data_IF_715228915157
#
_entry.id   IF_715228915157
#
_cell.length_a   1.000
_cell.length_b   1.000
_cell.length_c   1.000
_cell.angle_alpha   90.00
_cell.angle_beta   90.00
_cell.angle_gamma   90.00
#
_symmetry.space_group_name_H-M   'P 1'
#
loop_
_entity.id
_entity.type
_entity.pdbx_description
1 polymer ?
#
# COMPACT_ATOMS: atom_id res chain seq x y z
N UNK A 1 -5.67 2.98 -16.46
CA UNK A 1 -6.99 1.63 -16.38
C UNK A 1 -6.21 0.61 -16.28
N UNK A 2 -5.40 0.38 -14.94
CA UNK A 2 -4.69 -1.01 -14.78
C UNK A 2 -5.62 -2.41 -15.05
N UNK A 3 -5.00 -3.21 -15.58
CA UNK A 3 -6.01 -4.23 -15.77
C UNK A 3 -6.06 -5.24 -14.07
N UNK A 4 -7.02 -5.61 -13.92
CA UNK A 4 -6.91 -6.16 -12.55
C UNK A 4 -6.30 -7.45 -12.22
N UNK A 5 -5.88 -7.83 -11.44
CA UNK A 5 -4.59 -8.69 -10.64
C UNK A 5 -5.83 -9.45 -10.11
N UNK A 6 -5.68 -10.93 -11.00
CA UNK A 6 -6.40 -12.22 -11.07
C UNK A 6 -5.45 -12.89 -10.44
N UNK A 7 -5.83 -13.53 -8.99
CA UNK A 7 -5.20 -14.73 -8.30
C UNK A 7 -5.70 -15.86 -8.19
N UNK A 8 -5.31 -16.53 -8.48
CA UNK A 8 -5.89 -18.10 -8.48
C UNK A 8 -4.91 -18.99 -7.25
N UNK A 9 -5.85 -19.36 -6.27
CA UNK A 9 -4.92 -20.25 -5.10
C UNK A 9 -4.25 -21.44 -5.59
N UNK A 10 -3.12 -21.39 -4.80
CA UNK A 10 -2.18 -22.89 -4.88
C UNK A 10 -2.70 -24.17 -5.24
N UNK A 11 -2.20 -24.75 -5.92
CA UNK A 11 -2.87 -26.46 -6.51
C UNK A 11 -2.45 -27.23 -5.03
N UNK A 12 -1.64 -26.64 -3.82
CA UNK A 12 -0.98 -26.86 -2.61
C UNK A 12 -2.09 -27.10 -1.76
N UNK A 13 -3.29 -26.06 -1.69
CA UNK A 13 -3.75 -25.60 -0.64
C UNK A 13 -5.00 -26.86 -0.87
N UNK A 14 -5.37 -27.61 -1.68
CA UNK A 14 -5.99 -28.64 -1.66
C UNK A 14 -6.08 -29.88 -1.69
N UNK A 15 -4.54 -30.08 -1.77
CA UNK A 15 -3.71 -31.15 -1.78
C UNK A 15 -4.17 -32.47 0.04
N UNK A 16 -3.78 -31.24 1.12
CA UNK A 16 -4.51 -31.80 2.54
C UNK A 16 -5.82 -32.17 2.57
N UNK A 17 -6.74 -31.36 1.74
CA UNK A 17 -8.52 -31.57 1.76
C UNK A 17 -8.56 -33.10 0.93
N UNK A 18 -7.97 -33.08 -0.34
CA UNK A 18 -8.22 -34.24 -0.66
C UNK A 18 -7.65 -35.64 -0.03
N UNK A 19 -6.36 -35.62 0.52
CA UNK A 19 -5.87 -36.66 1.67
C UNK A 19 -6.92 -36.91 2.33
N UNK A 20 -7.42 -35.84 3.75
CA UNK A 20 -7.85 -36.24 4.19
C UNK A 20 -9.74 -36.78 3.89
N UNK A 21 -10.15 -36.01 2.74
CA UNK A 21 -11.26 -36.80 2.12
C UNK A 21 -10.91 -38.38 2.03
N UNK A 22 -10.05 -38.86 1.33
CA UNK A 22 -9.77 -39.81 0.99
C UNK A 22 -9.61 -40.93 2.53
N UNK A 23 -9.01 -40.32 3.32
CA UNK A 23 -9.03 -41.11 5.07
C UNK A 23 -10.32 -41.65 5.39
N UNK A 24 -11.49 -39.76 5.65
CA UNK A 24 -12.43 -39.86 5.84
C UNK A 24 -13.27 -41.17 4.88
N UNK A 25 -13.03 -40.86 4.07
CA UNK A 25 -14.34 -41.74 3.03
C UNK A 25 -13.85 -43.00 2.90
N UNK A 26 -12.59 -43.71 3.12
CA UNK A 26 -12.12 -44.92 3.78
C UNK A 26 -12.60 -45.37 4.84
N UNK A 27 -12.74 -44.40 6.27
CA UNK A 27 -12.88 -45.17 7.80
C UNK A 27 -14.52 -44.86 7.41
N UNK A 28 -15.60 -44.33 6.95
CA UNK A 28 -16.53 -43.98 6.88
C UNK A 28 -16.85 -45.51 5.93
N UNK A 29 -16.57 -45.58 5.46
CA UNK A 29 -16.51 -47.41 4.93
C UNK A 29 -16.44 -48.68 5.68
N UNK A 30 -15.64 -47.94 6.20
CA UNK A 30 -15.10 -49.51 7.37
C UNK A 30 -16.49 -49.13 8.52
N UNK A 31 -16.57 -48.16 9.18
CA UNK A 31 -17.45 -48.06 10.26
C UNK A 31 -18.75 -48.46 9.84
N UNK A 32 -19.47 -48.23 8.09
CA UNK A 32 -20.66 -48.74 7.76
C UNK A 32 -20.59 -49.89 7.97
N UNK A 33 -19.54 -50.75 7.18
CA UNK A 33 -19.38 -52.13 7.22
C UNK A 33 -19.66 -53.00 8.93
N UNK A 34 -19.68 -52.28 9.99
CA UNK A 34 -19.19 -52.63 11.07
C UNK A 34 -21.09 -52.15 11.73
N UNK A 35 -21.42 -51.31 11.47
CA UNK A 35 -23.25 -50.86 12.00
C UNK A 35 -24.19 -51.61 11.41
N UNK A 36 -24.05 -52.69 10.25
CA UNK A 36 -25.27 -53.28 9.70
C UNK A 36 -24.91 -54.24 8.91
N UNK A 37 -25.89 -55.33 8.60
CA UNK A 37 -25.85 -56.30 7.31
C UNK A 37 -26.54 -55.68 6.20
N UNK A 38 -26.06 -54.66 5.63
CA UNK A 38 -26.57 -53.91 4.09
C UNK A 38 -26.96 -55.50 2.98
N UNK A 39 -26.23 -56.61 3.30
CA UNK A 39 -26.44 -57.59 2.13
C UNK A 39 -28.13 -57.74 2.25
N UNK A 40 -28.73 -58.11 3.32
CA UNK A 40 -30.38 -59.00 3.25
C UNK A 40 -31.00 -57.11 2.31
N UNK A 41 -30.71 -55.97 2.60
CA UNK A 41 -31.50 -54.56 1.89
C UNK A 41 -31.04 -55.04 1.15
N UNK A 42 -29.76 -55.16 0.07
CA UNK A 42 -29.11 -55.04 -0.91
C UNK A 42 -29.73 -56.32 -1.90
N UNK A 43 -30.49 -57.29 -1.12
CA UNK A 43 -31.03 -58.64 -1.89
C UNK A 43 -32.70 -57.92 -2.37
N UNK A 44 -33.44 -56.98 -1.67
CA UNK A 44 -34.71 -56.79 -1.89
C UNK A 44 -34.66 -55.78 -2.94
N UNK A 45 -33.73 -55.14 -3.65
CA UNK A 45 -33.49 -54.66 -4.88
C UNK A 45 -33.70 -54.75 -6.18
N UNK A 46 -33.53 -54.14 -6.86
CA UNK A 46 -34.12 -54.87 -8.90
C UNK A 46 -32.84 -55.46 -9.40
N UNK A 47 -31.62 -54.31 -8.82
CA UNK A 47 -30.65 -54.64 -9.56
C UNK A 47 -29.90 -55.65 -8.82
N UNK A 48 -30.27 -56.58 -8.04
CA UNK A 48 -29.35 -57.42 -7.48
C UNK A 48 -28.95 -58.90 -7.93
N UNK A 49 -29.52 -59.04 -9.09
CA UNK A 49 -29.58 -60.07 -9.99
C UNK A 49 -28.02 -59.25 -11.40
N UNK A 50 -27.98 -58.31 -11.02
CA UNK A 50 -27.00 -58.09 -12.15
C UNK A 50 -25.22 -58.12 -11.91
N UNK A 51 -25.15 -57.71 -10.06
CA UNK A 51 -23.96 -57.28 -9.90
C UNK A 51 -23.77 -58.12 -8.22
N UNK A 52 -22.71 -58.52 -7.60
CA UNK A 52 -22.93 -59.07 -6.33
C UNK A 52 -22.65 -57.78 -5.41
N UNK A 53 -23.25 -57.72 -3.72
CA UNK A 53 -23.19 -56.93 -3.16
C UNK A 53 -21.87 -56.35 -2.98
N UNK A 54 -20.87 -56.94 -2.79
CA UNK A 54 -19.53 -56.42 -3.02
C UNK A 54 -19.20 -55.57 -3.79
N UNK A 55 -19.69 -55.79 -5.13
CA UNK A 55 -19.62 -55.08 -6.32
C UNK A 55 -19.98 -53.77 -6.12
N UNK A 56 -21.95 -53.65 -5.68
CA UNK A 56 -22.52 -52.39 -6.00
C UNK A 56 -21.71 -52.01 -4.62
N UNK A 57 -21.51 -52.57 -3.21
CA UNK A 57 -21.24 -51.63 -2.29
C UNK A 57 -19.55 -50.64 -2.62
N UNK A 58 -18.68 -51.58 -3.62
CA UNK A 58 -17.81 -50.79 -3.62
C UNK A 58 -17.75 -50.04 -5.20
N UNK A 59 -18.36 -50.10 -6.42
CA UNK A 59 -18.78 -49.18 -6.60
C UNK A 59 -19.26 -48.35 -6.49
N UNK A 60 -20.06 -48.00 -5.61
CA UNK A 60 -20.98 -46.85 -4.63
C UNK A 60 -19.96 -46.24 -3.87
N UNK A 61 -19.25 -46.44 -3.19
CA UNK A 61 -17.97 -45.91 -2.97
C UNK A 61 -16.91 -44.97 -3.95
N UNK A 62 -16.75 -45.80 -5.14
CA UNK A 62 -15.68 -45.26 -6.17
C UNK A 62 -16.87 -44.04 -6.41
N UNK A 63 -17.81 -43.95 -6.51
CA UNK A 63 -18.57 -43.01 -6.78
C UNK A 63 -18.55 -41.86 -6.13
N UNK A 64 -18.95 -42.41 -5.03
CA UNK A 64 -18.82 -41.05 -3.65
C UNK A 64 -17.76 -40.45 -3.96
N UNK A 65 -16.44 -40.99 -4.01
CA UNK A 65 -15.17 -40.67 -3.63
C UNK A 65 -14.88 -39.75 -4.94
N UNK A 66 -15.35 -39.96 -6.25
CA UNK A 66 -15.27 -39.05 -7.44
C UNK A 66 -15.51 -38.29 -6.94
N UNK A 67 -17.15 -37.92 -6.71
CA UNK A 67 -17.95 -37.23 -6.62
C UNK A 67 -17.53 -36.46 -5.67
N UNK A 68 -16.98 -36.34 -4.61
CA UNK A 68 -16.43 -35.81 -3.31
C UNK A 68 -15.35 -35.33 -4.02
N UNK A 69 -14.17 -35.61 -4.98
CA UNK A 69 -13.05 -35.25 -5.14
C UNK A 69 -13.11 -34.19 -6.21
N UNK A 70 -14.08 -34.42 -7.23
CA UNK A 70 -14.74 -33.63 -8.09
C UNK A 70 -14.97 -32.33 -7.66
N UNK A 71 -15.58 -32.25 -6.60
CA UNK A 71 -16.47 -31.18 -5.87
C UNK A 71 -15.36 -30.24 -5.06
N UNK A 72 -14.40 -31.24 -4.38
CA UNK A 72 -13.60 -30.27 -3.52
C UNK A 72 -12.82 -29.87 -4.83
N UNK A 73 -12.13 -30.34 -5.53
CA UNK A 73 -11.59 -29.60 -7.12
C UNK A 73 -12.15 -28.31 -7.70
N UNK A 74 -13.90 -28.49 -7.54
CA UNK A 74 -14.17 -27.52 -8.64
C UNK A 74 -14.28 -26.61 -7.54
N UNK A 75 -14.46 -26.75 -6.06
CA UNK A 75 -14.23 -25.59 -4.83
C UNK A 75 -13.14 -24.96 -5.30
N UNK A 76 -12.00 -25.49 -4.95
CA UNK A 76 -10.87 -24.43 -5.35
C UNK A 76 -10.53 -24.01 -6.78
N UNK A 77 -10.55 -24.53 -7.88
CA UNK A 77 -10.39 -24.14 -8.96
C UNK A 77 -11.30 -22.66 -9.27
N UNK A 78 -12.58 -22.79 -9.31
CA UNK A 78 -13.30 -21.73 -9.40
C UNK A 78 -13.49 -20.48 -7.92
N UNK A 79 -12.35 -20.58 -7.22
CA UNK A 79 -12.20 -19.68 -6.54
C UNK A 79 -11.39 -18.71 -6.49
N UNK A 80 -11.57 -17.83 -6.91
CA UNK A 80 -10.47 -16.45 -7.21
C UNK A 80 -10.46 -15.03 -6.22
N UNK A 81 -9.12 -14.59 -6.61
CA UNK A 81 -8.85 -13.21 -5.52
C UNK A 81 -9.15 -12.26 -6.78
N UNK A 82 -9.90 -11.01 -7.38
CA UNK A 82 -9.26 -10.30 -8.13
C UNK A 82 -8.69 -9.08 -7.01
N UNK A 83 -7.83 -8.26 -7.21
CA UNK A 83 -6.93 -7.37 -6.38
C UNK A 83 -7.49 -6.04 -7.62
N UNK A 84 -8.17 -5.23 -7.12
CA UNK A 84 -8.36 -3.79 -8.25
C UNK A 84 -7.88 -2.68 -7.23
N UNK A 85 -7.50 -1.61 -8.04
CA UNK A 85 -7.04 -0.52 -6.89
C UNK A 85 -7.92 0.30 -5.61
N UNK A 86 -9.36 -0.23 -6.71
CA UNK A 86 -10.56 0.53 -5.69
C UNK A 86 -11.26 -0.97 -4.64
N UNK A 87 -10.83 -1.46 -4.69
CA UNK A 87 -11.72 -3.10 -4.12
C UNK A 87 -10.86 -4.26 -4.47
N UNK A 88 -11.09 -5.21 -3.22
CA UNK A 88 -10.74 -6.61 -3.25
C UNK A 88 -12.39 -7.14 -3.65
N UNK A 89 -12.00 -8.04 -4.92
CA UNK A 89 -13.27 -9.20 -5.10
C UNK A 89 -12.85 -10.36 -4.68
N UNK A 90 -13.72 -11.13 -3.84
CA UNK A 90 -13.66 -12.76 -3.20
C UNK A 90 -14.54 -13.30 -4.00
N UNK A 91 -14.09 -14.21 -4.94
CA UNK A 91 -15.63 -15.30 -5.63
C UNK A 91 -15.42 -16.35 -4.86
N UNK A 92 -16.27 -17.01 -4.40
CA UNK A 92 -16.01 -18.82 -4.42
C UNK A 92 -17.21 -18.88 -4.21
N UNK A 93 -17.74 -20.44 -4.37
CA UNK A 93 -18.69 -20.97 -4.51
C UNK A 93 -18.55 -22.60 -5.92
N UNK A 94 -19.02 -23.42 -5.74
CA UNK A 94 -19.39 -24.27 -6.77
C UNK A 94 -20.91 -23.97 -7.55
N UNK A 95 -21.98 -24.51 -6.71
CA UNK A 95 -23.12 -24.13 -7.44
C UNK A 95 -23.99 -22.90 -7.23
N UNK A 96 -23.55 -22.14 -6.14
CA UNK A 96 -23.98 -20.34 -5.90
C UNK A 96 -22.82 -20.08 -5.81
N UNK A 97 -22.30 -18.91 -7.00
CA UNK A 97 -21.47 -18.10 -6.30
C UNK A 97 -21.55 -17.09 -5.31
N UNK A 98 -21.18 -17.08 -4.47
CA UNK A 98 -20.55 -15.81 -3.77
C UNK A 98 -19.48 -15.05 -4.09
N UNK A 99 -20.21 -13.59 -4.34
CA UNK A 99 -19.05 -12.58 -4.91
C UNK A 99 -18.72 -11.65 -3.27
N UNK A 100 -17.92 -11.16 -2.96
CA UNK A 100 -17.51 -10.68 -1.59
C UNK A 100 -17.22 -9.33 -2.13
N UNK A 101 -17.34 -8.15 -2.23
CA UNK A 101 -16.68 -7.11 -2.31
C UNK A 101 -16.34 -5.96 -1.48
N UNK A 102 -14.83 -6.04 -1.10
CA UNK A 102 -14.43 -5.14 0.02
C UNK A 102 -13.72 -4.04 -0.98
N UNK A 103 -14.10 -2.86 -0.27
CA UNK A 103 -13.92 -1.44 -0.54
C UNK A 103 -12.03 -1.65 -0.50
N UNK A 104 -11.56 -0.62 -1.09
CA UNK A 104 -10.03 -0.34 -0.79
C UNK A 104 -9.98 1.53 -0.44
N UNK A 105 -9.82 1.98 0.86
CA UNK A 105 -9.51 3.36 0.85
C UNK A 105 -7.70 3.20 1.01
N UNK A 106 -7.36 4.09 0.34
CA UNK A 106 -5.53 4.63 0.38
C UNK A 106 -5.57 5.01 1.64
N UNK A 107 -4.35 5.12 2.01
CA UNK A 107 -3.29 4.14 1.58
C UNK A 107 -3.30 2.97 1.81
N UNK A 108 -2.75 2.07 1.47
CA UNK A 108 -3.07 0.22 2.32
C UNK A 108 -1.46 0.03 2.20
N UNK A 109 -1.64 -0.89 3.36
CA UNK A 109 -0.51 -1.73 3.83
C UNK A 109 -0.54 -3.11 3.39
N UNK A 110 0.75 -4.14 2.96
CA UNK A 110 0.40 -5.50 2.34
C UNK A 110 1.59 -5.95 3.33
N UNK A 111 1.29 -7.25 3.64
CA UNK A 111 2.49 -8.04 4.68
C UNK A 111 2.19 -9.67 3.87
N UNK A 112 3.46 -10.10 4.12
CA UNK A 112 3.37 -11.83 3.72
C UNK A 112 3.18 -12.60 4.80
N UNK A 113 2.75 -13.74 5.36
CA UNK A 113 2.58 -14.99 6.42
C UNK A 113 2.91 -16.33 5.99
N UNK A 114 4.31 -16.82 6.24
CA UNK A 114 4.53 -17.83 6.00
C UNK A 114 4.50 -19.11 6.70
N UNK A 115 3.92 -19.95 6.62
CA UNK A 115 4.50 -21.28 7.36
C UNK A 115 5.45 -22.32 7.10
N UNK A 116 5.84 -23.69 7.86
CA UNK A 116 7.14 -24.41 7.15
C UNK A 116 6.72 -24.56 5.85
N UNK A 117 5.63 -24.84 5.92
CA UNK A 117 5.26 -25.95 4.92
C UNK A 117 4.91 -24.92 3.60
N UNK A 118 4.28 -23.74 3.72
CA UNK A 118 4.37 -22.87 2.80
C UNK A 118 5.72 -22.05 1.86
N UNK A 119 6.16 -22.15 2.67
CA UNK A 119 8.02 -21.74 2.23
C UNK A 119 8.20 -22.14 1.54
N UNK A 120 8.27 -23.85 1.50
CA UNK A 120 8.61 -25.30 0.62
C UNK A 120 8.21 -25.02 -0.59
N UNK A 121 7.06 -24.73 -0.65
CA UNK A 121 6.11 -24.42 -2.05
C UNK A 121 5.69 -23.35 -2.74
N UNK A 122 6.51 -22.60 -1.77
CA UNK A 122 6.31 -21.20 -2.39
C UNK A 122 5.00 -20.18 -2.31
N UNK A 123 3.97 -20.80 -1.85
CA UNK A 123 3.23 -20.06 -1.46
C UNK A 123 2.62 -19.63 0.04
N UNK A 124 1.48 -18.93 0.62
CA UNK A 124 1.23 -18.14 1.44
C UNK A 124 0.11 -17.33 1.55
N UNK A 125 0.01 -16.42 2.46
CA UNK A 125 -1.00 -15.40 2.74
C UNK A 125 -0.57 -14.17 2.50
N UNK A 126 -1.57 -13.83 1.81
CA UNK A 126 -1.03 -12.08 1.53
C UNK A 126 -1.92 -11.37 2.91
N UNK A 127 -1.65 -10.39 3.41
CA UNK A 127 -2.63 -9.70 4.54
C UNK A 127 -2.40 -8.34 4.27
N UNK A 128 -3.46 -7.65 3.65
CA UNK A 128 -3.95 -6.49 3.02
C UNK A 128 -4.86 -5.75 4.20
N UNK A 129 -4.22 -4.76 4.66
CA UNK A 129 -4.62 -3.56 5.50
C UNK A 129 -4.52 -2.63 5.23
N UNK A 130 -6.18 -1.89 4.96
CA UNK A 130 -6.99 -0.89 4.65
C UNK A 130 -6.86 0.09 6.16
N UNK A 131 -6.17 1.51 5.83
CA UNK A 131 -6.26 2.58 7.25
C UNK A 131 -7.79 2.82 7.69
N UNK A 132 -9.33 2.23 6.63
CA UNK A 132 -10.38 2.64 7.26
C UNK A 132 -11.07 1.23 7.28
N UNK A 133 -10.21 0.26 7.30
CA UNK A 133 -11.14 -1.11 8.31
C UNK A 133 -10.55 -1.65 9.00
N UNK A 134 -11.79 -1.62 10.17
CA UNK A 134 -11.14 -2.66 11.21
C UNK A 134 -10.67 -3.70 11.30
N UNK A 135 -10.87 -4.91 10.01
CA UNK A 135 -10.68 -6.20 9.77
C UNK A 135 -9.72 -5.83 8.29
N UNK A 136 -8.25 -6.60 9.20
CA UNK A 136 -7.03 -7.07 8.08
C UNK A 136 -8.19 -7.89 6.40
N UNK A 137 -8.09 -7.42 5.29
CA UNK A 137 -8.29 -8.80 4.21
C UNK A 137 -7.08 -10.00 3.94
N UNK A 138 -7.56 -11.07 4.39
CA UNK A 138 -6.60 -12.09 4.70
C UNK A 138 -7.08 -13.25 3.29
N UNK A 139 -6.27 -12.68 2.50
CA UNK A 139 -6.20 -13.60 1.04
C UNK A 139 -4.84 -14.84 1.03
N UNK A 140 -5.72 -15.92 2.00
CA UNK A 140 -4.79 -17.38 2.04
C UNK A 140 -4.72 -18.29 0.68
N UNK A 141 -3.44 -18.96 0.50
CA UNK A 141 -3.04 -19.79 -0.30
C UNK A 141 -2.64 -19.27 -1.83
N UNK A 142 -2.18 -17.64 -1.52
CA UNK A 142 -1.83 -17.12 -2.87
C UNK A 142 -0.13 -17.79 -3.26
N UNK A 143 0.06 -18.34 -4.41
CA UNK A 143 1.45 -18.31 -5.17
C UNK A 143 2.31 -17.62 -5.08
N UNK A 144 3.27 -17.35 -4.73
CA UNK A 144 4.26 -16.53 -5.23
C UNK A 144 4.24 -15.04 -3.89
N UNK A 145 3.59 -15.02 -2.82
CA UNK A 145 3.16 -13.56 -2.54
C UNK A 145 4.03 -12.68 -2.28
N UNK A 146 5.29 -12.82 -2.39
CA UNK A 146 6.47 -11.74 -2.40
C UNK A 146 6.03 -10.94 -3.99
N UNK A 147 5.82 -11.80 -4.73
CA UNK A 147 5.58 -10.70 -6.20
C UNK A 147 4.24 -10.23 -6.15
N UNK A 148 3.24 -10.62 -5.69
CA UNK A 148 1.89 -9.63 -5.36
C UNK A 148 2.44 -8.36 -4.27
N UNK A 149 2.55 -8.64 -3.06
CA UNK A 149 3.34 -7.76 -2.29
C UNK A 149 3.78 -6.57 -2.87
N UNK A 150 5.33 -6.85 -4.03
CA UNK A 150 5.98 -5.93 -4.73
C UNK A 150 4.74 -5.12 -5.79
N UNK A 151 4.19 -5.94 -6.64
CA UNK A 151 2.97 -5.31 -7.37
C UNK A 151 2.32 -4.49 -6.59
N UNK A 152 1.14 -4.76 -5.45
CA UNK A 152 0.83 -3.62 -4.85
C UNK A 152 1.48 -2.31 -4.27
N UNK A 153 2.71 -2.67 -3.80
CA UNK A 153 3.66 -1.48 -3.54
C UNK A 153 3.99 -0.39 -4.22
N UNK A 154 3.82 -1.12 -5.67
CA UNK A 154 4.68 -0.35 -6.90
C UNK A 154 2.93 0.14 -7.13
N UNK A 155 2.07 -0.03 -7.00
CA UNK A 155 0.71 0.08 -7.61
C UNK A 155 0.26 1.46 -6.76
N UNK A 156 0.72 1.22 -5.20
CA UNK A 156 0.39 2.19 -4.37
C UNK A 156 1.22 3.75 -3.81
N UNK A 157 2.30 3.46 -5.14
CA UNK A 157 3.43 4.42 -5.08
C UNK A 157 3.28 5.18 -6.64
N UNK A 158 2.63 4.46 -7.21
CA UNK A 158 2.02 5.27 -8.42
C UNK A 158 0.62 6.10 -8.20
N UNK A 159 -0.08 5.19 -7.43
CA UNK A 159 -1.31 5.79 -6.77
C UNK A 159 -1.14 7.20 -5.96
N UNK A 160 0.02 6.85 -4.81
CA UNK A 160 0.51 8.30 -4.18
C UNK A 160 1.31 9.30 -5.39
N UNK A 161 1.42 9.12 -6.54
CA UNK A 161 2.63 9.69 -7.52
C UNK A 161 1.32 10.72 -8.24
N UNK A 162 -0.27 9.65 -8.76
CA UNK A 162 -0.87 10.23 -9.10
C UNK A 162 -1.99 11.56 -8.29
N UNK A 163 -1.80 10.79 -6.93
CA UNK A 163 -2.23 11.82 -5.76
C UNK A 163 -1.61 13.31 -5.60
N UNK A 164 -0.81 12.96 -5.93
CA UNK A 164 0.30 14.33 -5.82
C UNK A 164 -0.01 14.81 -7.07
N UNK A 165 -0.21 14.39 -8.20
CA UNK A 165 -0.74 15.20 -9.38
C UNK A 165 -2.19 15.81 -9.52
N UNK A 166 -2.95 14.75 -9.03
CA UNK A 166 -4.67 15.66 -9.05
C UNK A 166 -4.90 16.87 -8.10
N UNK A 167 -5.41 17.39 -8.76
CA UNK A 167 -5.47 19.09 -8.41
C UNK A 167 -4.28 19.52 -7.52
N UNK A 168 -3.25 19.99 -8.51
CA UNK A 168 -2.65 20.74 -7.49
C UNK A 168 -3.77 22.37 -7.79
N UNK A 169 -3.76 23.26 -6.95
CA UNK A 169 -4.23 24.81 -7.18
C UNK A 169 -3.31 24.98 -7.86
N UNK A 170 -4.34 26.04 -9.22
CA UNK A 170 -3.22 26.69 -9.91
C UNK A 170 -2.19 27.75 -9.25
N UNK A 171 -0.92 27.66 -9.69
CA UNK A 171 0.21 28.76 -9.43
C UNK A 171 -0.24 29.57 -9.04
N UNK A 172 -0.46 30.63 -9.54
CA UNK A 172 -1.07 31.78 -9.65
C UNK A 172 -2.23 32.09 -8.79
N UNK A 173 -3.33 31.26 -8.12
CA UNK A 173 -4.25 30.93 -7.12
C UNK A 173 -3.57 31.19 -5.97
N UNK A 174 -2.35 30.03 -6.00
CA UNK A 174 -1.92 30.30 -4.75
C UNK A 174 -0.64 31.39 -4.45
N UNK A 175 -0.20 31.97 -5.41
CA UNK A 175 0.48 33.32 -5.36
C UNK A 175 -0.93 34.22 -4.80
N UNK A 176 -1.69 34.39 -4.97
CA UNK A 176 -2.76 34.99 -5.04
C UNK A 176 -3.40 34.97 -3.36
N UNK A 177 -3.05 33.92 -2.84
CA UNK A 177 -3.38 33.49 -1.42
C UNK A 177 -2.24 33.66 -0.37
N UNK A 178 -2.62 34.71 0.79
CA UNK A 178 -1.42 34.61 2.07
C UNK A 178 -0.84 33.51 2.43
N UNK A 179 0.13 33.38 3.54
CA UNK A 179 0.64 31.76 3.83
C UNK A 179 -0.50 31.60 4.98
N UNK A 180 -0.33 30.54 4.85
CA UNK A 180 -1.47 29.48 5.65
C UNK A 180 -0.86 28.31 6.36
N UNK A 181 -1.60 27.43 6.93
CA UNK A 181 -1.15 26.14 7.52
C UNK A 181 -0.51 25.14 6.38
N UNK A 182 -0.82 25.39 5.22
CA UNK A 182 -0.88 24.64 3.94
C UNK A 182 0.05 24.80 2.95
N UNK A 183 0.43 26.39 3.21
CA UNK A 183 0.82 27.24 2.03
C UNK A 183 2.01 28.09 2.50
N UNK A 184 3.36 27.81 2.30
CA UNK A 184 4.63 28.74 2.77
C UNK A 184 5.00 29.58 1.63
N UNK A 185 5.81 30.48 2.26
CA UNK A 185 6.79 31.56 0.72
C UNK A 185 7.67 31.85 1.26
N UNK A 186 8.83 31.35 0.44
CA UNK A 186 10.11 31.90 0.63
C UNK A 186 11.04 32.24 -0.19
N UNK A 187 11.71 33.45 0.08
CA UNK A 187 12.07 34.18 -0.80
C UNK A 187 13.36 33.70 -1.99
N UNK A 188 13.76 32.87 -1.59
CA UNK A 188 15.39 32.39 -1.95
C UNK A 188 15.37 30.67 -1.11
N UNK A 189 15.73 29.78 -1.91
CA UNK A 189 16.76 28.79 -1.08
C UNK A 189 17.87 28.49 -0.51
N UNK A 190 19.01 29.02 -1.15
CA UNK A 190 19.98 29.17 -0.61
C UNK A 190 21.18 30.45 -0.74
N UNK A 191 20.69 31.52 -1.47
CA UNK A 191 20.81 32.41 -1.44
C UNK A 191 20.34 33.76 -0.76
N UNK A 192 20.94 34.35 0.64
CA UNK A 192 21.08 35.73 1.19
C UNK A 192 21.09 36.74 1.00
N UNK A 193 20.08 37.59 0.28
CA UNK A 193 19.64 38.37 -0.48
C UNK A 193 20.38 40.24 0.53
N UNK A 194 20.63 40.02 2.01
CA UNK A 194 20.76 41.05 2.97
C UNK A 194 22.68 40.68 2.74
N UNK A 195 23.03 39.40 3.06
CA UNK A 195 24.52 38.92 2.94
C UNK A 195 24.86 38.77 1.48
N UNK A 196 24.46 39.08 0.41
CA UNK A 196 24.78 38.59 -0.53
C UNK A 196 25.72 37.39 -0.67
N UNK A 197 24.98 36.35 -0.04
CA UNK A 197 26.43 34.68 -0.07
C UNK A 197 25.63 33.96 0.09
N UNK A 198 25.57 32.50 -0.08
CA UNK A 198 25.24 31.29 0.36
C UNK A 198 25.40 31.32 1.78
N UNK A 199 24.11 30.80 2.22
CA UNK A 199 23.76 30.85 3.41
C UNK A 199 22.76 29.06 3.52
N UNK A 200 23.37 28.40 4.30
CA UNK A 200 22.99 27.01 4.75
C UNK A 200 21.80 27.24 5.33
N UNK A 201 21.58 28.37 6.81
CA UNK A 201 20.77 28.11 7.20
C UNK A 201 19.71 28.36 6.49
N UNK A 202 19.35 28.67 5.25
CA UNK A 202 18.06 28.77 4.23
C UNK A 202 18.02 27.49 3.96
N UNK A 203 18.66 27.27 3.43
CA UNK A 203 18.48 25.57 3.04
C UNK A 203 17.80 24.37 3.92
N UNK A 204 18.28 25.07 5.35
CA UNK A 204 17.49 24.01 6.58
C UNK A 204 15.70 24.82 7.03
N UNK A 205 16.01 26.06 6.41
CA UNK A 205 14.61 26.78 7.07
C UNK A 205 13.48 25.85 6.18
N UNK A 206 13.66 25.43 4.46
CA UNK A 206 13.41 25.05 3.80
C UNK A 206 13.18 23.78 4.27
N UNK A 207 13.72 23.07 4.69
CA UNK A 207 13.43 21.72 4.79
C UNK A 207 12.92 21.52 6.57
N UNK A 208 12.97 22.39 6.76
CA UNK A 208 12.26 22.46 8.50
C UNK A 208 10.74 22.58 8.19
N UNK A 209 10.43 23.16 7.03
CA UNK A 209 8.76 23.52 6.74
C UNK A 209 8.07 22.29 5.86
N UNK A 210 9.16 21.90 4.71
CA UNK A 210 9.01 20.53 4.42
C UNK A 210 9.11 19.16 5.66
N UNK A 211 9.46 19.24 6.35
CA UNK A 211 9.28 18.16 7.35
C UNK A 211 8.47 18.46 8.38
N UNK A 212 7.69 19.61 8.32
CA UNK A 212 6.63 19.66 9.08
C UNK A 212 5.32 20.00 8.05
N UNK A 213 5.06 20.16 7.06
CA UNK A 213 4.11 19.56 6.38
C UNK A 213 4.11 18.21 6.08
N UNK A 214 5.09 17.42 5.75
CA UNK A 214 4.97 16.06 6.12
C UNK A 214 4.38 15.38 7.44
N UNK A 215 4.90 16.06 8.40
CA UNK A 215 4.48 15.72 9.35
C UNK A 215 2.41 16.08 10.19
N UNK A 216 2.25 16.93 9.08
CA UNK A 216 0.77 17.53 9.59
C UNK A 216 -0.01 16.84 8.03
N UNK A 217 -0.68 17.85 7.70
CA UNK A 217 -1.89 17.81 6.85
C UNK A 217 -1.00 17.90 5.11
N UNK A 218 -0.03 18.31 5.31
CA UNK A 218 0.83 18.62 3.69
C UNK A 218 1.29 19.83 3.57
N UNK A 219 1.33 20.04 2.50
CA UNK A 219 1.14 21.57 1.53
C UNK A 219 1.96 22.01 0.77
N UNK A 220 1.81 23.26 0.47
CA UNK A 220 2.50 23.89 -0.99
C UNK A 220 3.54 25.03 -0.30
N UNK A 221 4.81 24.74 -0.59
CA UNK A 221 6.26 25.63 -0.18
C UNK A 221 6.40 26.29 -1.39
N UNK A 222 6.20 27.97 -1.86
CA UNK A 222 6.92 28.17 -3.15
C UNK A 222 8.27 29.38 -2.74
N UNK A 223 8.88 28.85 -3.38
CA UNK A 223 10.25 29.56 -3.37
C UNK A 223 10.33 30.13 -4.54
N UNK A 224 11.36 31.85 -4.69
CA UNK A 224 10.91 32.98 -5.39
C UNK A 224 10.41 33.69 -5.20
N UNK A 225 9.58 33.71 -4.09
CA UNK A 225 8.60 34.55 -4.08
C UNK A 225 8.40 35.29 -2.46
N UNK A 226 8.70 36.49 -1.94
CA UNK A 226 8.98 37.41 -1.22
C UNK A 226 7.62 37.15 -0.33
N UNK A 227 7.63 37.49 0.99
CA UNK A 227 6.73 37.70 2.33
C UNK A 227 5.59 38.30 1.99
N UNK A 228 5.59 39.38 1.04
CA UNK A 228 4.81 40.39 0.88
C UNK A 228 3.93 39.59 -1.06
N UNK A 229 4.09 38.44 -1.21
CA UNK A 229 3.91 37.82 -2.41
C UNK A 229 4.47 38.02 -3.89
N UNK A 230 5.52 39.00 -3.63
CA UNK A 230 6.31 39.55 -4.75
C UNK A 230 7.15 38.48 -5.46
N UNK A 231 7.04 38.09 -6.76
CA UNK A 231 7.85 37.30 -7.66
C UNK A 231 9.24 38.08 -7.47
N UNK A 232 10.39 37.26 -6.46
CA UNK A 232 11.75 37.30 -6.40
C UNK A 232 12.14 36.63 -7.57
N UNK A 233 12.40 35.38 -7.98
CA UNK A 233 12.24 34.23 -8.86
C UNK A 233 13.94 33.19 -8.10
N UNK A 234 14.36 32.76 -8.91
CA UNK A 234 15.50 31.92 -8.68
C UNK A 234 16.94 31.98 -9.30
N UNK A 235 16.80 33.51 -10.02
CA UNK A 235 18.24 33.50 -10.71
C UNK A 235 19.29 33.48 -9.61
N UNK A 236 19.43 34.46 -8.69
CA UNK A 236 20.29 34.60 -7.53
C UNK A 236 20.90 33.02 -7.01
N UNK A 237 19.70 31.86 -7.05
CA UNK A 237 20.05 30.77 -6.08
C UNK A 237 20.79 29.97 -7.48
N UNK A 238 20.09 29.99 -8.83
CA UNK A 238 20.72 29.30 -10.02
C UNK A 238 22.49 29.58 -10.07
N UNK A 239 22.72 31.03 -10.05
CA UNK A 239 24.05 31.28 -9.95
C UNK A 239 25.08 30.75 -8.68
N UNK A 240 24.35 30.05 -7.83
CA UNK A 240 25.50 29.88 -6.68
C UNK A 240 25.83 28.34 -7.28
N UNK A 241 24.87 27.77 -8.48
CA UNK A 241 25.25 25.90 -8.72
C UNK A 241 26.11 25.69 -9.84
N UNK A 242 27.03 24.61 -9.91
CA UNK A 242 27.09 24.21 -10.94
C UNK A 242 26.89 23.81 -12.30
N UNK A 243 25.13 23.61 -12.27
CA UNK A 243 24.43 24.06 -13.17
C UNK A 243 23.31 24.80 -13.10
N UNK A 244 23.17 26.21 -13.73
CA UNK A 244 23.07 27.20 -13.36
C UNK A 244 21.51 27.02 -13.42
N UNK A 245 20.61 26.49 -13.23
CA UNK A 245 19.52 26.23 -13.72
C UNK A 245 18.47 25.34 -12.72
N UNK A 246 17.11 25.23 -13.29
CA UNK A 246 16.18 24.25 -13.05
C UNK A 246 16.75 22.87 -12.31
N UNK A 247 17.20 22.30 -13.83
CA UNK A 247 17.89 21.07 -13.02
C UNK A 247 18.97 21.12 -12.00
N UNK A 248 19.74 21.94 -11.89
CA UNK A 248 21.13 22.42 -10.85
C UNK A 248 20.20 22.48 -9.53
N UNK A 249 19.63 23.28 -9.34
CA UNK A 249 18.48 23.34 -8.21
C UNK A 249 17.58 22.05 -8.02
N UNK A 250 17.07 21.58 -8.58
CA UNK A 250 16.85 20.36 -8.12
C UNK A 250 17.69 19.23 -7.66
N UNK A 251 18.68 19.19 -8.29
CA UNK A 251 19.85 18.58 -7.65
C UNK A 251 20.21 18.84 -6.40
N UNK A 252 20.77 20.12 -6.21
CA UNK A 252 21.30 20.74 -4.92
C UNK A 252 20.07 20.52 -3.54
N UNK A 253 18.75 20.92 -4.06
CA UNK A 253 17.37 20.51 -3.52
C UNK A 253 17.40 18.93 -2.59
N UNK A 254 17.34 17.89 -3.79
CA UNK A 254 17.63 16.39 -3.08
C UNK A 254 18.45 16.13 -2.23
N UNK A 255 19.91 17.08 -2.85
CA UNK A 255 21.08 16.54 -1.77
C UNK A 255 20.88 16.94 -0.32
N UNK A 256 20.58 18.19 -0.18
CA UNK A 256 19.82 18.62 0.95
C UNK A 256 19.11 18.00 2.09
N UNK A 257 18.07 18.03 1.32
CA UNK A 257 16.74 16.78 1.77
C UNK A 257 17.22 15.22 2.02
N UNK A 258 18.18 14.74 1.12
CA UNK A 258 18.22 13.34 1.32
C UNK A 258 19.46 13.60 2.61
N UNK A 259 19.99 14.45 3.00
CA UNK A 259 21.27 14.88 3.99
C UNK A 259 20.64 15.11 5.42
N UNK A 260 19.52 15.48 5.30
CA UNK A 260 18.45 16.43 6.34
C UNK A 260 17.36 15.85 6.84
N UNK A 261 17.04 15.16 6.01
CA UNK A 261 15.62 14.69 6.31
C UNK A 261 15.30 12.92 6.09
N UNK A 262 16.18 12.76 4.77
CA UNK A 262 16.10 11.32 4.83
C UNK A 262 15.71 10.82 3.42
N UNK A 263 16.11 10.27 2.74
CA UNK A 263 16.04 9.48 1.03
C UNK A 263 14.62 8.83 1.01
N UNK A 264 13.80 8.24 1.80
CA UNK A 264 13.10 7.28 1.92
C UNK A 264 11.73 8.49 1.57
N UNK A 265 11.68 9.85 2.70
CA UNK A 265 10.69 10.47 2.30
C UNK A 265 10.57 11.38 1.21
N UNK A 266 11.35 11.60 0.33
CA UNK A 266 11.41 12.03 -0.80
C UNK A 266 10.29 11.59 -2.09
N UNK A 267 9.79 10.55 -1.62
CA UNK A 267 8.24 10.01 -2.42
C UNK A 267 6.95 10.78 -1.82
N UNK A 268 7.20 11.84 -1.06
CA UNK A 268 6.08 12.73 -0.51
C UNK A 268 6.31 14.44 -0.91
N UNK A 269 7.33 13.89 -2.00
CA UNK A 269 7.96 15.55 -2.62
C UNK A 269 7.26 15.40 -4.42
N UNK A 270 7.03 16.66 -4.27
CA UNK A 270 7.14 16.83 -6.10
C UNK A 270 7.58 18.25 -5.95
N UNK A 271 8.70 18.47 -6.86
CA UNK A 271 8.83 19.99 -7.33
C UNK A 271 7.96 20.68 -8.69
N UNK A 272 7.32 21.17 -9.09
CA UNK A 272 7.23 22.15 -10.21
C UNK A 272 7.77 23.55 -10.13
N UNK A 273 8.51 23.78 -11.57
CA UNK A 273 8.80 25.13 -11.75
C UNK A 273 8.01 25.90 -13.11
N UNK A 274 8.00 26.73 -12.36
CA UNK A 274 6.92 27.91 -13.15
C UNK A 274 7.39 29.24 -13.44
N UNK A 275 7.43 29.93 -14.65
CA UNK A 275 7.91 31.08 -15.17
C UNK A 275 6.79 32.03 -15.02
N UNK A 276 7.05 33.06 -14.56
CA UNK A 276 5.82 33.81 -14.63
C UNK A 276 6.55 35.45 -14.47
N UNK A 277 6.39 36.34 -15.22
CA UNK A 277 6.67 37.18 -15.78
C UNK A 277 8.18 37.21 -15.60
N UNK A 278 8.87 36.27 -16.71
CA UNK A 278 10.32 36.28 -16.68
C UNK A 278 11.10 36.02 -15.31
N UNK A 279 10.39 35.77 -14.58
CA UNK A 279 11.22 34.93 -13.46
C UNK A 279 10.69 33.38 -13.41
N UNK A 280 12.22 32.79 -13.02
CA UNK A 280 11.22 31.12 -12.68
C UNK A 280 11.21 31.20 -11.31
N UNK A 281 9.94 30.47 -10.61
CA UNK A 281 9.75 29.81 -9.17
C UNK A 281 9.58 28.28 -9.17
N UNK A 282 9.77 27.71 -7.93
CA UNK A 282 9.40 26.65 -7.57
C UNK A 282 8.89 26.25 -6.91
N UNK A 283 7.62 25.57 -7.07
CA UNK A 283 6.68 25.39 -6.13
C UNK A 283 6.83 23.52 -6.04
N UNK A 284 7.01 23.63 -4.23
CA UNK A 284 7.18 22.02 -3.89
C UNK A 284 5.72 21.93 -3.24
N UNK A 285 5.23 20.70 -3.69
CA UNK A 285 4.22 20.18 -2.97
C UNK A 285 4.77 19.04 -2.05
N UNK A 286 4.23 18.83 -0.92
CA UNK A 286 4.31 17.89 0.19
C UNK A 286 2.88 17.78 0.63
N UNK A 287 3.22 15.49 0.46
CA UNK A 287 2.20 15.25 0.86
C UNK A 287 2.37 14.74 2.35
N UNK A 288 0.88 14.86 2.72
CA UNK A 288 1.32 14.30 4.71
C UNK A 288 2.19 12.43 4.69
N UNK A 289 3.02 12.24 5.24
CA UNK A 289 4.00 11.32 4.94
C UNK A 289 3.30 10.15 6.00
N UNK A 290 3.46 9.09 5.70
CA UNK A 290 2.83 7.51 6.17
C UNK A 290 3.51 7.69 7.57
N UNK A 291 5.03 8.22 7.30
CA UNK A 291 5.89 7.57 8.78
C UNK A 291 6.49 9.21 9.49
N UNK A 292 6.93 8.88 10.08
CA UNK A 292 7.37 10.49 11.33
C UNK A 292 8.56 10.91 10.12
N UNK A 293 8.59 12.32 10.05
CA UNK A 293 10.18 12.93 9.22
C UNK A 293 10.51 13.94 10.50
N UNK A 294 11.86 12.84 11.11
CA UNK A 294 12.72 14.02 11.44
C UNK A 294 13.88 14.87 10.71
N UNK A 295 14.03 16.21 11.46
CA UNK A 295 14.93 17.21 10.88
C UNK A 295 16.34 16.81 11.03
N UNK A 296 17.63 16.39 10.45
CA UNK A 296 18.55 16.44 11.21
C UNK A 296 19.40 18.01 11.57
N UNK A 297 19.41 17.84 12.41
CA UNK A 297 20.32 19.65 13.26
C UNK A 297 21.36 18.81 14.01
N UNK A 298 22.68 19.39 13.04
CA UNK A 298 23.55 18.59 14.11
C UNK A 298 24.04 17.03 14.42
N UNK A 299 24.18 16.96 15.31
CA UNK A 299 23.92 15.61 15.91
C UNK A 299 22.94 15.31 16.74
N UNK A 300 21.44 16.32 16.70
CA UNK A 300 20.20 16.43 17.01
C UNK A 300 19.43 15.28 15.92
N UNK A 301 18.21 15.21 16.31
CA UNK A 301 17.33 14.85 15.17
C UNK A 301 15.66 15.66 15.85
N UNK A 302 15.23 16.98 14.95
CA UNK A 302 14.12 17.16 15.57
C UNK A 302 12.85 17.06 14.74
N UNK A 303 11.65 16.95 15.35
CA UNK A 303 10.20 16.78 15.08
C UNK A 303 9.72 18.17 14.77
N UNK A 304 9.28 18.35 13.33
CA UNK A 304 8.97 19.68 13.23
C UNK A 304 7.05 19.30 13.01
N UNK A 305 6.14 20.33 13.62
CA UNK A 305 4.90 20.15 12.85
C UNK A 305 4.35 21.58 12.31
N UNK A 306 3.36 21.88 11.89
CA UNK A 306 2.38 23.10 11.24
C UNK A 306 1.46 23.15 12.55
N UNK A 307 1.56 24.36 13.40
CA UNK A 307 0.73 24.83 14.16
C UNK A 307 0.52 26.43 13.38
N UNK A 308 -0.56 26.73 12.88
CA UNK A 308 -1.65 27.60 12.15
C UNK A 308 -0.50 27.65 11.13
N UNK A 309 0.28 29.19 10.53
CA UNK A 309 1.05 29.32 10.08
C UNK A 309 2.85 29.05 10.71
N UNK A 310 3.10 28.45 11.45
CA UNK A 310 4.17 28.93 12.08
C UNK A 310 5.03 27.02 12.11
N UNK A 311 5.91 27.20 12.37
CA UNK A 311 6.43 25.57 12.16
C UNK A 311 6.87 25.59 13.69
N UNK A 312 6.50 24.49 14.48
CA UNK A 312 6.69 24.16 15.77
C UNK A 312 7.41 23.13 15.97
N UNK A 313 8.27 23.21 16.44
CA UNK A 313 9.46 21.86 16.88
C UNK A 313 8.58 21.33 18.55
N UNK A 314 8.57 20.14 18.37
CA UNK A 314 7.88 18.97 19.63
C UNK A 314 9.02 18.78 20.37
N UNK A 315 8.99 18.41 21.53
CA UNK A 315 9.63 18.10 22.66
C UNK A 315 9.34 16.28 22.24
N UNK A 316 10.69 15.49 23.52
CA UNK A 316 10.91 14.33 22.60
C UNK A 316 9.80 13.28 23.53
N UNK A 317 8.92 14.21 24.43
CA UNK A 317 7.57 13.36 24.96
C UNK A 317 6.50 13.70 24.54
N UNK A 318 5.99 15.24 23.85
CA UNK A 318 5.34 15.40 23.16
C UNK A 318 5.00 14.63 21.71
N UNK A 319 6.10 14.46 20.76
CA UNK A 319 6.37 13.53 19.78
C UNK A 319 6.07 12.01 20.14
N UNK A 320 6.39 11.34 21.08
CA UNK A 320 5.34 9.94 21.49
C UNK A 320 3.79 10.28 21.45
N UNK A 321 3.50 11.54 21.83
CA UNK A 321 2.03 11.25 21.90
C UNK A 321 1.74 11.17 20.51
N UNK A 322 2.08 12.46 19.80
CA UNK A 322 1.36 13.30 18.44
C UNK A 322 1.93 11.92 17.90
N UNK A 323 2.77 11.19 17.52
CA UNK A 323 2.84 10.20 16.81
C UNK A 323 2.05 9.13 16.99
N UNK A 324 1.58 8.94 18.07
CA UNK A 324 0.60 7.54 18.62
C UNK A 324 -0.40 8.12 17.90
N UNK A 325 -0.99 9.51 18.26
CA UNK A 325 -2.15 10.42 17.42
C UNK A 325 -2.39 9.55 15.90
N UNK A 326 -1.76 10.32 15.36
CA UNK A 326 -1.29 10.52 13.46
C UNK A 326 -1.48 9.47 13.64
N UNK A 327 -0.33 8.60 13.69
CA UNK A 327 0.14 7.17 12.58
C UNK A 327 -0.24 6.11 13.49
N UNK A 328 -0.68 5.99 14.92
CA UNK A 328 -0.83 4.56 15.55
C UNK A 328 -2.53 4.66 15.42
N UNK A 329 -2.91 3.69 14.35
CA UNK A 329 -4.43 2.97 14.55
C UNK A 329 -4.16 1.67 15.08
N UNK A 330 -5.14 1.37 15.61
CA UNK A 330 -5.34 0.05 16.76
C UNK A 330 -4.94 -1.56 15.65
#
# INVERSE_FOLDING_TARGET
MHDPLIIRKSPVAIIKNLILAQFLATAAYFLLGLLANYGEIYQRLNFSSFASYEVTKFASIMVIELLLTAYIFARWFLATYQINPNAIIVERGVLFRRRKVSPLAHPISASCRYSAFSQLFKYGTLVIRDNAMKKPIVLSHVPSPKTYLRLIIEQERENAHDAIHADSPDIRELLRSRERKNLEFKTTFRWDVQEAKVNKNLEKTVMKTIAAFMNSEGGHLVIGVDDAGALVGLASDYATLKKQNADGFENQFTNVFKEVVGPELYRFLKLDFHTIDQKEICAVRVAPSTTPAYMKTGNEEVFYIRTGNSTTPLQVSEVANYVRSRWRKY
#
